data_IF_687269207537
#
_entry.id   IF_687269207537
#
_cell.length_a   1.000
_cell.length_b   1.000
_cell.length_c   1.000
_cell.angle_alpha   90.00
_cell.angle_beta   90.00
_cell.angle_gamma   90.00
#
_symmetry.space_group_name_H-M   'P 1'
#
loop_
_entity.id
_entity.type
_entity.pdbx_description
1 polymer ?
#
# COMPACT_ATOMS: atom_id res chain seq x y z
N UNK A 1 12.34 -14.53 -27.77
CA UNK A 1 11.06 -13.30 -27.73
C UNK A 1 10.25 -13.41 -27.42
N UNK A 2 9.97 -13.05 -25.81
CA UNK A 2 8.59 -13.52 -24.97
C UNK A 2 7.67 -12.28 -25.18
N UNK A 3 7.15 -11.96 -26.08
CA UNK A 3 6.40 -11.32 -26.10
C UNK A 3 5.35 -11.66 -25.11
N UNK A 4 5.05 -11.38 -24.09
CA UNK A 4 4.16 -11.29 -23.00
C UNK A 4 2.42 -10.83 -23.46
N UNK A 5 1.94 -11.76 -23.89
CA UNK A 5 0.53 -11.25 -24.50
C UNK A 5 -0.34 -10.72 -23.52
N UNK A 6 -0.70 -9.47 -23.98
CA UNK A 6 -0.71 -8.02 -23.48
C UNK A 6 -2.91 -8.34 -22.69
N UNK A 7 -3.19 -8.30 -21.56
CA UNK A 7 -4.25 -8.14 -21.24
C UNK A 7 -5.33 -7.34 -22.28
N UNK A 8 -6.20 -7.61 -22.82
CA UNK A 8 -7.43 -6.83 -23.34
C UNK A 8 -8.39 -6.51 -22.49
N UNK A 9 -8.24 -5.02 -22.09
CA UNK A 9 -9.55 -4.56 -21.48
C UNK A 9 -10.71 -4.87 -21.90
N UNK A 10 -10.82 -4.63 -22.79
CA UNK A 10 -12.04 -4.64 -23.55
C UNK A 10 -12.76 -6.68 -23.31
N UNK A 11 -12.35 -7.58 -23.00
CA UNK A 11 -12.19 -8.78 -22.29
C UNK A 11 -12.87 -8.63 -21.06
N UNK A 12 -13.83 -9.15 -20.38
CA UNK A 12 -14.79 -9.03 -19.14
C UNK A 12 -13.27 -10.20 -18.42
N UNK A 13 -13.07 -11.35 -18.67
CA UNK A 13 -12.01 -12.11 -17.78
C UNK A 13 -10.97 -11.32 -17.52
N UNK A 14 -9.59 -10.84 -18.77
CA UNK A 14 -8.76 -9.87 -18.57
C UNK A 14 -9.13 -9.11 -17.66
N UNK A 15 -10.37 -8.03 -17.95
CA UNK A 15 -10.59 -6.62 -16.55
C UNK A 15 -10.35 -7.16 -15.36
N UNK A 16 -11.23 -8.28 -14.70
CA UNK A 16 -11.69 -9.27 -13.59
C UNK A 16 -10.00 -9.57 -12.69
N UNK A 17 -9.19 -10.05 -13.95
CA UNK A 17 -8.26 -10.29 -13.58
C UNK A 17 -7.19 -9.22 -13.22
N UNK A 18 -7.29 -8.19 -13.91
CA UNK A 18 -6.27 -7.23 -13.88
C UNK A 18 -6.75 -6.43 -12.49
N UNK A 19 -7.97 -6.53 -11.97
CA UNK A 19 -8.78 -5.92 -10.61
C UNK A 19 -8.51 -6.89 -9.66
N UNK A 20 -8.59 -8.00 -10.08
CA UNK A 20 -8.13 -8.86 -8.86
C UNK A 20 -6.87 -8.90 -8.45
N UNK A 21 -5.93 -8.82 -9.25
CA UNK A 21 -4.46 -8.83 -9.21
C UNK A 21 -3.70 -7.11 -8.58
N UNK A 22 -4.86 -6.28 -9.27
CA UNK A 22 -4.32 -5.03 -8.17
C UNK A 22 -4.67 -4.71 -6.98
N UNK A 23 -5.85 -4.90 -6.87
CA UNK A 23 -6.44 -5.10 -5.46
C UNK A 23 -6.39 -6.48 -4.17
N UNK A 24 -5.82 -7.45 -5.40
CA UNK A 24 -5.80 -8.50 -4.20
C UNK A 24 -7.10 -9.75 -4.20
N UNK A 25 -8.22 -9.25 -4.64
CA UNK A 25 -9.73 -9.72 -4.62
C UNK A 25 -10.10 -8.60 -5.66
N UNK A 26 -11.83 -9.05 -5.99
CA UNK A 26 -12.97 -8.70 -6.57
C UNK A 26 -13.58 -7.65 -5.46
N UNK A 27 -13.89 -6.63 -5.77
CA UNK A 27 -14.37 -5.77 -5.07
C UNK A 27 -15.81 -6.01 -4.55
N UNK A 28 -16.78 -5.19 -4.10
CA UNK A 28 -17.90 -5.01 -3.66
C UNK A 28 -17.88 -3.88 -3.33
N UNK A 29 -19.60 -3.58 -3.85
CA UNK A 29 -20.06 -1.81 -3.18
C UNK A 29 -19.29 -1.20 -4.16
N UNK A 30 -18.89 -1.37 -5.27
CA UNK A 30 -17.82 -0.55 -5.36
C UNK A 30 -17.60 0.02 -6.96
N UNK A 31 -17.39 1.43 -7.21
CA UNK A 31 -16.42 2.01 -8.39
C UNK A 31 -15.12 2.25 -8.32
N UNK A 32 -14.35 1.56 -9.13
CA UNK A 32 -13.22 1.20 -10.03
C UNK A 32 -13.04 2.14 -10.97
N UNK A 33 -12.32 3.00 -11.19
CA UNK A 33 -11.93 3.49 -12.46
C UNK A 33 -10.38 3.35 -12.57
N UNK A 34 -9.77 2.87 -14.02
CA UNK A 34 -8.73 2.37 -14.48
C UNK A 34 -8.19 3.31 -15.42
N UNK A 35 -7.17 4.37 -15.26
CA UNK A 35 -6.85 5.45 -16.11
C UNK A 35 -5.78 4.12 -16.96
N UNK A 36 -5.66 4.95 -18.09
CA UNK A 36 -4.88 4.12 -19.35
C UNK A 36 -3.81 5.40 -20.02
N UNK A 37 -2.78 4.90 -20.62
CA UNK A 37 -1.91 5.45 -21.09
C UNK A 37 -0.85 4.98 -22.17
N UNK A 38 -0.65 5.20 -23.50
CA UNK A 38 -0.48 4.43 -23.87
C UNK A 38 -0.42 3.23 -24.41
N UNK A 39 -1.45 2.62 -23.94
CA UNK A 39 -2.21 1.30 -23.68
C UNK A 39 -1.50 0.62 -22.79
N UNK A 40 -0.97 1.15 -22.00
CA UNK A 40 -1.03 0.56 -20.70
C UNK A 40 -1.87 0.86 -19.33
N UNK A 41 -2.05 -0.05 -18.40
CA UNK A 41 -2.69 0.56 -17.10
C UNK A 41 -1.75 1.59 -16.61
N UNK A 42 -2.66 2.99 -16.32
CA UNK A 42 -2.06 3.66 -15.68
C UNK A 42 -2.49 4.10 -14.11
N UNK A 43 -2.92 4.88 -13.82
CA UNK A 43 -3.28 5.01 -12.03
C UNK A 43 -5.19 3.95 -12.60
N UNK A 44 -5.03 3.43 -10.58
CA UNK A 44 -6.24 2.75 -10.64
C UNK A 44 -6.75 3.36 -9.67
N UNK A 45 -8.33 3.75 -9.47
CA UNK A 45 -8.45 4.32 -8.18
C UNK A 45 -9.64 3.17 -7.82
N UNK A 46 -10.12 2.83 -6.83
CA UNK A 46 -11.16 2.36 -6.27
C UNK A 46 -11.60 2.79 -5.29
N UNK A 47 -12.90 3.22 -5.49
CA UNK A 47 -14.34 4.10 -4.06
C UNK A 47 -15.37 3.23 -4.05
N UNK A 48 -16.02 3.38 -2.75
CA UNK A 48 -17.44 2.74 -2.40
C UNK A 48 -18.06 3.38 -3.06
N UNK A 49 -18.95 3.06 -3.35
CA UNK A 49 -20.39 3.37 -4.29
C UNK A 49 -21.54 4.05 -3.41
N UNK A 50 -21.81 5.47 -3.30
CA UNK A 50 -22.57 6.23 -2.32
C UNK A 50 -23.98 5.07 -2.14
N UNK A 51 -24.50 5.47 -0.85
CA UNK A 51 -25.81 4.26 -0.88
C UNK A 51 -26.72 5.83 -1.23
N UNK A 52 -27.75 5.04 -1.85
CA UNK A 52 -28.61 5.43 -2.71
C UNK A 52 -28.00 5.72 -4.40
N UNK A 53 -26.86 6.26 -4.77
CA UNK A 53 -26.67 6.35 -5.63
C UNK A 53 -27.26 5.49 -6.94
N UNK A 54 -27.45 4.18 -7.07
CA UNK A 54 -28.32 3.48 -8.11
C UNK A 54 -29.42 3.80 -8.74
N UNK A 55 -29.85 4.99 -8.24
CA UNK A 55 -31.38 5.83 -8.57
C UNK A 55 -30.84 7.13 -8.79
N UNK A 56 -30.06 7.34 -8.14
CA UNK A 56 -29.76 8.93 -7.94
C UNK A 56 -29.41 9.66 -9.53
N UNK A 57 -30.01 11.09 -9.93
CA UNK A 57 -30.09 11.77 -11.11
C UNK A 57 -28.74 12.31 -10.86
N UNK A 58 -28.34 12.27 -11.96
CA UNK A 58 -26.98 13.05 -12.42
C UNK A 58 -26.40 13.98 -11.57
N UNK A 59 -27.48 14.98 -11.24
CA UNK A 59 -26.69 16.47 -10.62
C UNK A 59 -26.98 16.27 -8.96
N UNK A 60 -26.92 15.12 -8.71
CA UNK A 60 -26.76 14.59 -6.99
C UNK A 60 -25.57 13.66 -7.14
N UNK A 61 -24.75 13.33 -8.10
CA UNK A 61 -23.50 12.77 -8.24
C UNK A 61 -22.20 13.69 -8.53
N UNK A 62 -22.51 15.04 -8.71
CA UNK A 62 -21.50 15.57 -9.09
C UNK A 62 -20.26 15.94 -8.53
N UNK A 63 -20.33 16.13 -7.26
CA UNK A 63 -19.24 16.67 -6.05
C UNK A 63 -18.31 15.05 -5.76
N UNK A 64 -19.31 13.83 -5.73
CA UNK A 64 -18.19 12.44 -6.07
C UNK A 64 -17.79 12.06 -7.50
N UNK A 65 -18.33 12.66 -8.54
CA UNK A 65 -18.09 12.82 -9.41
C UNK A 65 -16.63 13.84 -9.98
N UNK A 66 -16.59 15.19 -9.09
CA UNK A 66 -15.39 15.59 -9.78
C UNK A 66 -14.52 15.34 -8.53
N UNK A 67 -14.33 15.07 -7.43
CA UNK A 67 -13.59 13.94 -6.56
C UNK A 67 -12.74 12.84 -7.59
N UNK A 68 -13.54 12.11 -8.11
CA UNK A 68 -12.86 11.02 -8.77
C UNK A 68 -12.23 11.47 -10.04
N UNK A 69 -12.47 12.46 -10.56
CA UNK A 69 -11.75 13.39 -11.89
C UNK A 69 -10.81 13.97 -11.37
N UNK A 70 -10.60 14.67 -10.30
CA UNK A 70 -9.53 15.38 -9.67
C UNK A 70 -8.45 14.92 -9.67
N UNK A 71 -8.96 13.35 -8.79
CA UNK A 71 -7.85 12.21 -8.00
C UNK A 71 -6.89 11.62 -9.17
N UNK A 72 -7.98 11.98 -10.46
CA UNK A 72 -7.10 10.94 -11.92
C UNK A 72 -6.37 12.03 -12.92
N UNK A 73 -6.93 12.88 -13.02
CA UNK A 73 -7.04 13.79 -13.54
C UNK A 73 -6.42 15.60 -13.67
N UNK A 74 -6.48 15.89 -12.08
CA UNK A 74 -6.21 16.65 -11.28
C UNK A 74 -5.17 17.30 -11.93
N UNK A 75 -4.11 17.99 -11.11
CA UNK A 75 -3.38 19.08 -11.14
C UNK A 75 -1.65 18.62 -10.90
N UNK A 76 -2.36 17.07 -9.85
CA UNK A 76 -0.96 16.77 -9.30
C UNK A 76 -1.43 15.23 -10.14
N UNK A 77 -2.00 15.29 -11.16
CA UNK A 77 -1.98 13.62 -11.98
C UNK A 77 -0.38 14.00 -13.11
N UNK A 78 0.48 13.12 -12.73
CA UNK A 78 1.23 13.38 -13.80
C UNK A 78 1.93 11.33 -14.11
N UNK A 79 2.18 11.01 -15.02
CA UNK A 79 1.54 11.71 -16.39
C UNK A 79 -0.21 11.49 -16.43
N UNK A 80 -0.84 11.96 -16.45
CA UNK A 80 -2.19 12.04 -16.90
C UNK A 80 -2.42 11.03 -17.88
N UNK A 81 -4.14 10.31 -17.27
CA UNK A 81 -4.34 9.19 -18.32
C UNK A 81 -4.99 9.85 -19.77
N UNK A 82 -4.82 9.34 -20.52
CA UNK A 82 -4.83 9.81 -21.78
C UNK A 82 -6.98 9.21 -22.42
N UNK A 83 -7.13 8.20 -21.21
CA UNK A 83 -8.39 6.94 -21.58
C UNK A 83 -8.72 6.33 -20.03
N UNK A 84 -9.82 6.76 -19.70
CA UNK A 84 -10.62 5.41 -18.55
C UNK A 84 -11.33 4.24 -18.77
N UNK A 85 -10.92 3.33 -18.18
CA UNK A 85 -12.26 2.49 -17.91
C UNK A 85 -12.84 2.23 -16.86
N UNK A 86 -14.10 2.33 -16.79
CA UNK A 86 -15.01 2.13 -15.20
C UNK A 86 -15.51 0.94 -15.30
N UNK A 87 -15.24 0.26 -14.02
CA UNK A 87 -15.91 -0.57 -13.71
C UNK A 87 -16.71 -0.47 -11.85
N UNK A 88 -18.33 -1.01 -12.33
CA UNK A 88 -19.21 -0.73 -11.42
C UNK A 88 -19.64 -2.31 -10.62
N UNK A 89 -18.58 -2.33 -9.32
CA UNK A 89 -19.43 -3.51 -8.60
C UNK A 89 -20.61 -2.72 -7.70
N UNK A 90 -21.81 -3.95 -8.44
CA UNK A 90 -22.52 -3.42 -7.14
C UNK A 90 -23.69 -4.68 -6.68
N UNK A 91 -24.20 -4.58 -5.83
CA UNK A 91 -24.90 -5.86 -5.11
C UNK A 91 -25.92 -6.58 -6.20
N UNK A 92 -26.81 -5.20 -7.08
CA UNK A 92 -28.03 -5.59 -7.73
C UNK A 92 -27.47 -6.70 -8.77
N UNK A 93 -28.57 -7.16 -9.29
CA UNK A 93 -28.22 -8.26 -10.68
C UNK A 93 -28.57 -7.08 -11.70
N UNK A 94 -28.20 -7.14 -12.60
CA UNK A 94 -28.31 -6.42 -14.04
C UNK A 94 -29.77 -7.41 -14.45
N UNK A 95 -30.78 -5.89 -15.29
CA UNK A 95 -32.03 -6.25 -15.67
C UNK A 95 -32.10 -5.34 -16.60
N UNK A 96 -32.72 -5.54 -17.28
CA UNK A 96 -33.25 -5.09 -18.95
C UNK A 96 -34.51 -4.23 -18.51
N UNK A 97 -34.85 -4.28 -17.28
CA UNK A 97 -36.05 -2.93 -16.95
C UNK A 97 -35.41 -1.89 -16.29
N UNK A 98 -34.58 -1.89 -16.05
CA UNK A 98 -33.55 -0.50 -15.48
C UNK A 98 -32.26 -0.28 -15.60
N UNK A 99 -31.44 0.34 -15.36
CA UNK A 99 -30.16 0.78 -15.57
C UNK A 99 -29.66 1.56 -14.54
N UNK A 100 -29.27 1.07 -13.26
CA UNK A 100 -28.72 1.29 -12.06
C UNK A 100 -27.47 1.71 -12.49
N UNK A 101 -27.17 3.05 -11.70
CA UNK A 101 -26.21 4.15 -11.60
C UNK A 101 -26.35 5.17 -12.85
N UNK A 102 -27.01 4.82 -13.58
CA UNK A 102 -26.82 5.67 -14.84
C UNK A 102 -26.94 7.56 -14.44
N UNK A 103 -26.99 7.96 -13.42
CA UNK A 103 -26.63 9.53 -13.45
C UNK A 103 -25.36 9.22 -12.56
N UNK A 104 -24.64 8.52 -11.95
CA UNK A 104 -23.46 8.40 -11.83
C UNK A 104 -22.44 8.38 -12.87
N UNK A 105 -22.93 7.46 -13.68
CA UNK A 105 -21.70 7.38 -14.71
C UNK A 105 -21.63 8.47 -15.82
N UNK A 106 -23.11 9.58 -15.88
CA UNK A 106 -23.19 10.50 -16.32
C UNK A 106 -22.80 11.56 -16.00
N UNK A 107 -22.53 11.24 -14.43
CA UNK A 107 -21.92 12.98 -13.97
C UNK A 107 -20.13 12.46 -13.93
N UNK A 108 -19.62 11.06 -14.00
CA UNK A 108 -18.35 11.01 -14.41
C UNK A 108 -17.98 11.62 -15.33
N UNK A 109 -18.46 10.84 -16.82
CA UNK A 109 -18.12 11.60 -17.95
C UNK A 109 -18.51 12.82 -18.02
N UNK A 110 -18.73 13.39 -17.19
CA UNK A 110 -19.12 15.35 -17.54
C UNK A 110 -17.57 15.37 -16.98
N UNK A 111 -17.31 15.19 -15.79
CA UNK A 111 -16.30 15.72 -14.59
C UNK A 111 -14.90 15.20 -15.44
N UNK A 112 -14.96 14.14 -16.05
CA UNK A 112 -13.73 13.55 -16.95
C UNK A 112 -13.42 14.34 -18.26
N UNK A 113 -14.51 14.78 -18.39
CA UNK A 113 -14.39 15.97 -19.68
C UNK A 113 -14.15 17.38 -19.74
N UNK A 114 -14.68 17.75 -18.20
CA UNK A 114 -14.37 18.98 -17.66
C UNK A 114 -12.76 19.46 -17.25
N UNK A 115 -11.95 18.08 -16.36
CA UNK A 115 -11.31 18.09 -15.85
C UNK A 115 -9.75 17.68 -17.13
N UNK A 116 -9.45 17.58 -18.04
CA UNK A 116 -8.51 17.53 -19.22
C UNK A 116 -8.64 16.26 -20.02
N UNK A 117 -10.21 15.83 -20.48
CA UNK A 117 -10.72 15.37 -21.18
C UNK A 117 -10.27 13.47 -21.72
N UNK A 118 -9.82 12.74 -20.71
CA UNK A 118 -9.84 11.60 -20.81
C UNK A 118 -10.94 11.15 -21.06
N UNK A 119 -11.57 10.05 -22.38
CA UNK A 119 -12.87 9.69 -22.33
C UNK A 119 -12.95 8.49 -21.41
N UNK A 120 -14.01 8.11 -21.05
CA UNK A 120 -14.30 6.80 -20.39
C UNK A 120 -14.69 5.96 -21.32
N UNK A 121 -13.88 5.26 -21.88
CA UNK A 121 -13.38 4.18 -23.48
C UNK A 121 -14.47 3.08 -23.17
N UNK A 122 -14.92 2.55 -22.01
CA UNK A 122 -15.50 1.17 -21.76
C UNK A 122 -16.09 1.52 -20.16
N UNK A 123 -17.75 0.90 -19.82
CA UNK A 123 -18.01 1.07 -18.64
C UNK A 123 -18.54 -0.77 -18.47
N UNK A 124 -17.43 -1.32 -17.67
CA UNK A 124 -18.67 -3.02 -16.58
C UNK A 124 -19.39 -2.69 -15.71
N UNK A 125 -20.32 -3.17 -15.75
CA UNK A 125 -21.11 -3.53 -14.60
C UNK A 125 -20.88 -5.24 -14.37
N UNK A 126 -21.03 -4.91 -13.08
CA UNK A 126 -20.82 -6.36 -12.07
C UNK A 126 -21.82 -6.77 -10.98
N UNK A 127 -22.29 -7.40 -10.86
CA UNK A 127 -23.74 -7.28 -9.85
C UNK A 127 -24.46 -9.15 -10.56
N UNK A 128 -24.96 -9.67 -8.87
CA UNK A 128 -25.22 -10.87 -8.87
C UNK A 128 -24.49 -11.82 -9.37
N UNK A 129 -22.94 -11.71 -9.27
CA UNK A 129 -21.98 -12.76 -9.82
C UNK A 129 -21.79 -12.84 -11.59
N UNK A 130 -22.30 -11.82 -12.23
CA UNK A 130 -21.71 -11.54 -13.16
C UNK A 130 -21.38 -10.24 -13.85
N UNK A 131 -20.72 -10.25 -14.57
CA UNK A 131 -19.96 -9.45 -15.65
C UNK A 131 -20.77 -8.63 -17.17
N UNK A 132 -21.24 -8.03 -17.34
CA UNK A 132 -21.49 -7.12 -18.52
C UNK A 132 -21.09 -5.80 -19.20
N UNK A 133 -20.88 -5.55 -20.68
CA UNK A 133 -21.05 -4.55 -20.78
C UNK A 133 -22.18 -3.45 -20.48
N UNK A 134 -21.87 -2.34 -19.71
CA UNK A 134 -23.01 -1.59 -19.65
C UNK A 134 -23.66 -0.65 -20.39
N UNK A 135 -23.52 0.13 -21.57
CA UNK A 135 -23.78 0.62 -22.34
C UNK A 135 -23.95 -0.03 -23.55
N UNK A 136 -23.90 -1.17 -23.67
CA UNK A 136 -24.53 -2.85 -24.78
C UNK A 136 -25.98 -2.49 -24.02
N UNK A 137 -27.05 -2.22 -25.12
CA UNK A 137 -28.34 -2.77 -24.76
C UNK A 137 -29.02 -4.03 -26.10
N UNK A 138 -28.46 -4.53 -26.77
CA UNK A 138 -28.21 -5.35 -27.28
C UNK A 138 -28.18 -6.98 -26.41
N UNK A 139 -29.03 -7.65 -26.39
CA UNK A 139 -29.63 -8.86 -25.85
C UNK A 139 -28.87 -9.82 -26.23
N UNK A 140 -28.18 -9.72 -27.63
CA UNK A 140 -28.21 -10.95 -28.59
C UNK A 140 -26.67 -10.64 -28.47
N UNK A 141 -26.22 -9.47 -28.53
CA UNK A 141 -25.01 -8.98 -27.87
C UNK A 141 -24.29 -9.45 -26.65
N UNK A 142 -25.55 -8.78 -25.44
CA UNK A 142 -25.37 -9.09 -24.40
C UNK A 142 -26.25 -9.42 -23.81
N UNK A 143 -26.75 -10.71 -23.36
CA UNK A 143 -27.61 -11.35 -23.07
C UNK A 143 -27.54 -11.11 -21.37
N UNK A 144 -28.68 -10.84 -20.68
CA UNK A 144 -29.31 -10.55 -19.26
C UNK A 144 -28.92 -11.79 -18.65
N UNK A 145 -28.40 -11.77 -17.08
CA UNK A 145 -27.83 -10.93 -16.58
C UNK A 145 -26.54 -10.48 -16.73
N UNK A 146 -26.06 -11.52 -18.07
CA UNK A 146 -24.64 -11.06 -18.33
C UNK A 146 -23.61 -12.60 -18.20
N UNK A 147 -22.51 -12.68 -18.13
CA UNK A 147 -21.52 -13.53 -18.16
C UNK A 147 -20.41 -14.04 -16.92
N UNK A 148 -21.07 -14.91 -16.61
CA UNK A 148 -20.66 -15.55 -15.06
C UNK A 148 -19.35 -15.18 -14.81
N UNK A 149 -19.09 -14.45 -13.33
CA UNK A 149 -17.51 -13.97 -13.14
C UNK A 149 -16.48 -15.08 -13.11
N UNK A 150 -17.24 -15.91 -12.18
CA UNK A 150 -15.96 -17.28 -12.07
C UNK A 150 -15.67 -18.04 -13.15
N UNK A 151 -16.72 -18.23 -14.08
CA UNK A 151 -15.81 -18.72 -15.12
C UNK A 151 -15.16 -17.75 -16.04
N UNK A 152 -15.05 -17.12 -16.27
CA UNK A 152 -14.64 -15.78 -17.14
C UNK A 152 -13.03 -15.26 -16.25
N UNK A 153 -13.06 -15.34 -14.91
CA UNK A 153 -12.00 -15.29 -14.15
C UNK A 153 -10.75 -17.01 -14.40
N UNK A 154 -11.78 -17.82 -13.75
CA UNK A 154 -11.30 -19.37 -14.25
C UNK A 154 -10.43 -19.39 -15.92
N UNK A 155 -11.14 -19.08 -16.70
CA UNK A 155 -10.87 -19.03 -18.24
C UNK A 155 -9.68 -18.28 -18.76
N UNK A 156 -9.52 -16.89 -18.12
CA UNK A 156 -8.35 -16.18 -18.20
C UNK A 156 -7.01 -16.40 -16.85
N UNK A 157 -7.16 -17.10 -16.12
CA UNK A 157 -5.99 -17.77 -15.15
C UNK A 157 -5.47 -19.23 -15.38
N UNK A 158 -6.67 -19.86 -16.27
CA UNK A 158 -6.02 -21.50 -16.91
C UNK A 158 -5.44 -20.88 -18.33
N UNK A 159 -5.85 -19.61 -18.92
CA UNK A 159 -5.23 -19.53 -20.25
C UNK A 159 -4.03 -18.68 -20.60
N UNK A 160 -4.10 -17.81 -20.06
CA UNK A 160 -3.35 -16.66 -20.00
C UNK A 160 -2.04 -16.82 -19.52
N UNK A 161 -0.69 -16.30 -20.55
CA UNK A 161 0.41 -17.11 -20.24
C UNK A 161 1.17 -15.96 -19.10
N UNK A 162 0.04 -15.14 -18.35
CA UNK A 162 0.65 -13.99 -17.41
C UNK A 162 0.06 -14.97 -15.77
N UNK A 163 -0.99 -15.56 -15.98
CA UNK A 163 -1.22 -16.33 -15.07
C UNK A 163 -0.86 -17.58 -14.45
N UNK A 164 -0.60 -18.41 -16.22
CA UNK A 164 -0.45 -19.74 -16.52
C UNK A 164 1.43 -20.09 -16.05
N UNK A 165 2.05 -19.38 -15.86
CA UNK A 165 3.32 -19.58 -15.53
C UNK A 165 3.62 -19.34 -14.03
N UNK A 166 2.67 -19.49 -13.10
CA UNK A 166 2.99 -19.21 -11.87
C UNK A 166 3.83 -21.23 -11.97
N UNK A 167 4.77 -21.05 -11.61
CA UNK A 167 5.40 -22.33 -11.11
C UNK A 167 4.67 -22.68 -9.67
N UNK A 168 4.61 -23.86 -9.36
CA UNK A 168 4.13 -24.33 -7.80
C UNK A 168 5.29 -23.64 -6.90
N UNK A 169 5.54 -22.81 -6.58
CA UNK A 169 6.55 -23.01 -4.86
C UNK A 169 7.13 -21.56 -4.82
N UNK A 170 7.56 -20.08 -5.74
CA UNK A 170 7.71 -19.12 -4.84
C UNK A 170 6.86 -17.99 -4.85
N UNK A 171 6.19 -17.19 -4.06
CA UNK A 171 5.66 -15.96 -4.11
C UNK A 171 6.22 -15.08 -4.02
N UNK A 172 6.07 -14.48 -4.98
CA UNK A 172 7.01 -12.92 -5.14
C UNK A 172 6.02 -12.00 -4.54
N UNK A 173 6.33 -11.41 -3.01
CA UNK A 173 6.13 -10.26 -2.64
C UNK A 173 4.68 -9.32 -2.92
N UNK A 174 3.57 -10.42 -2.64
CA UNK A 174 2.43 -9.46 -3.09
C UNK A 174 1.29 -10.03 -1.97
N UNK A 175 0.34 -9.89 -1.61
CA UNK A 175 -0.60 -10.54 -0.36
C UNK A 175 -0.97 -11.71 -0.73
N UNK A 176 -0.47 -12.89 -0.03
CA UNK A 176 -0.48 -14.32 0.12
C UNK A 176 -1.98 -14.57 -0.84
N UNK A 177 -1.09 -15.58 -2.03
CA UNK A 177 -2.62 -16.08 -2.77
C UNK A 177 -3.39 -17.15 -2.12
N UNK A 178 -4.66 -16.16 -2.31
CA UNK A 178 -5.86 -17.03 -1.56
C UNK A 178 -6.48 -16.40 -0.21
N UNK A 179 -5.74 -14.91 -0.03
CA UNK A 179 -6.88 -13.93 1.12
C UNK A 179 -7.59 -13.33 0.27
N UNK A 180 -8.91 -13.41 0.37
CA UNK A 180 -10.25 -13.01 0.03
C UNK A 180 -10.33 -12.04 0.96
N UNK A 181 -10.46 -10.71 0.09
CA UNK A 181 -10.66 -9.58 0.98
C UNK A 181 -9.69 -8.90 1.71
N UNK A 182 -10.31 -7.42 2.28
CA UNK A 182 -9.00 -6.48 3.34
C UNK A 182 -9.56 -7.13 4.73
N UNK A 183 -10.53 -7.59 4.86
CA UNK A 183 -10.71 -8.28 6.14
C UNK A 183 -9.70 -9.43 6.24
N UNK A 184 -9.29 -10.25 5.44
CA UNK A 184 -8.88 -11.44 5.79
C UNK A 184 -7.14 -11.28 5.20
N UNK A 185 -6.70 -9.81 4.99
CA UNK A 185 -5.56 -9.09 5.14
C UNK A 185 -5.24 -9.20 7.05
N UNK A 186 -6.75 -8.48 7.16
CA UNK A 186 -6.17 -7.97 8.48
C UNK A 186 -6.12 -8.87 9.57
N UNK A 187 -6.70 -10.44 9.11
CA UNK A 187 -6.95 -11.48 10.25
C UNK A 187 -5.74 -12.12 10.04
N UNK A 188 -5.53 -12.43 9.07
CA UNK A 188 -3.92 -12.92 8.84
C UNK A 188 -2.48 -12.12 9.51
N UNK A 189 -2.72 -11.21 9.71
CA UNK A 189 -2.06 -9.65 10.30
C UNK A 189 -1.97 -10.55 12.40
N UNK A 190 -3.26 -11.10 12.74
CA UNK A 190 -3.41 -11.09 13.47
C UNK A 190 -3.61 -12.71 13.90
N UNK A 191 -3.61 -13.92 13.17
CA UNK A 191 -3.25 -14.76 13.62
C UNK A 191 -1.48 -15.03 13.90
N UNK A 192 -1.12 -15.78 14.96
CA UNK A 192 0.56 -15.34 15.14
C UNK A 192 0.95 -15.82 14.26
N UNK A 193 1.73 -15.31 13.79
CA UNK A 193 3.10 -15.32 12.95
C UNK A 193 3.94 -16.92 12.34
N UNK A 194 4.09 -17.26 13.56
CA UNK A 194 4.49 -18.58 14.03
C UNK A 194 3.30 -19.68 13.94
N UNK A 195 2.64 -19.93 14.11
CA UNK A 195 1.58 -20.86 13.99
C UNK A 195 0.51 -21.23 13.09
N UNK A 196 0.03 -20.58 12.36
CA UNK A 196 -0.80 -21.18 11.27
C UNK A 196 -1.01 -21.40 9.86
N UNK A 197 0.10 -20.86 9.43
CA UNK A 197 0.53 -21.22 8.25
C UNK A 197 1.88 -20.15 7.61
N UNK A 198 2.97 -20.23 8.29
CA UNK A 198 4.17 -19.92 7.78
C UNK A 198 4.28 -20.51 6.40
N UNK A 199 4.54 -19.55 5.27
CA UNK A 199 4.83 -20.27 4.07
C UNK A 199 5.56 -21.63 4.34
N UNK A 200 5.55 -22.42 3.62
CA UNK A 200 5.99 -23.83 3.97
C UNK A 200 7.73 -23.82 3.34
N UNK A 201 8.41 -23.82 4.39
CA UNK A 201 9.76 -23.97 3.99
C UNK A 201 10.70 -22.90 5.09
N UNK A 202 10.22 -21.50 5.87
CA UNK A 202 10.65 -20.86 6.18
C UNK A 202 10.77 -21.02 8.33
N UNK A 203 11.89 -21.18 8.74
CA UNK A 203 11.54 -20.79 10.14
C UNK A 203 10.65 -21.56 11.00
N UNK A 204 11.35 -22.86 11.30
CA UNK A 204 9.89 -23.80 12.73
C UNK A 204 10.72 -23.39 13.80
N UNK A 205 10.11 -21.95 14.56
CA UNK A 205 10.34 -22.19 15.65
C UNK A 205 9.27 -22.75 16.74
N UNK A 206 9.43 -23.39 17.60
CA UNK A 206 8.80 -24.20 18.13
C UNK A 206 8.05 -22.98 19.57
N UNK A 207 6.60 -23.78 19.95
CA UNK A 207 6.41 -22.87 20.46
C UNK A 207 7.17 -22.50 22.29
N UNK A 208 8.02 -23.41 22.50
CA UNK A 208 8.61 -22.54 24.05
C UNK A 208 10.01 -21.97 23.61
N UNK A 209 10.43 -22.07 21.99
CA UNK A 209 11.44 -21.31 21.38
C UNK A 209 10.90 -20.00 21.62
N UNK A 210 9.36 -19.30 21.09
CA UNK A 210 8.81 -18.53 20.97
C UNK A 210 8.66 -18.16 22.23
N UNK A 211 8.20 -18.49 23.15
CA UNK A 211 8.16 -18.12 24.77
C UNK A 211 9.31 -17.80 25.45
N UNK A 212 10.73 -18.05 25.49
CA UNK A 212 11.56 -17.78 25.67
C UNK A 212 12.31 -16.69 25.02
N UNK A 213 11.94 -16.03 23.85
CA UNK A 213 11.98 -15.17 22.64
C UNK A 213 11.32 -14.02 23.40
N UNK A 214 9.94 -14.02 23.47
CA UNK A 214 8.94 -13.33 24.43
C UNK A 214 9.62 -12.64 25.52
N UNK A 215 9.94 -13.70 26.80
CA UNK A 215 10.72 -13.18 28.05
C UNK A 215 12.09 -12.58 27.92
N UNK A 216 13.11 -12.60 26.79
CA UNK A 216 14.06 -12.05 27.14
C UNK A 216 13.53 -10.73 26.23
N UNK A 217 12.98 -10.66 25.20
CA UNK A 217 12.45 -9.05 25.14
C UNK A 217 11.40 -8.49 25.70
N UNK A 218 11.11 -8.86 26.89
CA UNK A 218 10.38 -8.44 28.03
C UNK A 218 11.26 -7.42 28.84
N UNK A 219 12.46 -8.53 29.33
CA UNK A 219 13.52 -8.48 30.17
C UNK A 219 14.43 -6.98 29.70
N UNK A 220 14.58 -7.19 27.99
CA UNK A 220 15.11 -5.87 27.51
C UNK A 220 14.60 -4.87 27.46
N UNK A 221 13.05 -4.82 27.41
CA UNK A 221 12.14 -3.40 27.18
C UNK A 221 12.18 -2.63 28.41
N UNK A 222 12.12 -3.62 29.58
CA UNK A 222 12.26 -2.99 30.92
C UNK A 222 13.43 -1.88 31.27
N UNK A 223 14.80 -2.53 30.71
CA UNK A 223 15.65 -1.46 30.39
C UNK A 223 15.61 -0.34 29.99
N UNK A 224 15.10 -0.45 28.87
CA UNK A 224 14.67 0.90 27.95
C UNK A 224 13.79 1.81 28.42
N UNK A 225 12.45 1.07 29.19
CA UNK A 225 11.23 1.57 30.23
C UNK A 225 11.87 1.89 31.20
N UNK A 226 13.01 1.74 31.71
CA UNK A 226 13.67 2.63 33.07
C UNK A 226 14.35 3.39 32.62
N UNK A 227 15.04 3.33 31.62
CA UNK A 227 15.67 4.68 30.96
C UNK A 227 15.17 5.87 30.56
N UNK A 228 13.93 5.88 29.91
CA UNK A 228 12.86 6.46 29.25
C UNK A 228 12.05 6.96 30.37
N UNK A 229 11.83 6.40 31.32
CA UNK A 229 11.77 7.00 32.97
C UNK A 229 12.46 8.09 33.39
N UNK A 230 14.08 7.79 33.44
CA UNK A 230 14.50 8.71 34.00
C UNK A 230 14.83 9.99 32.90
N UNK A 231 14.92 10.03 31.72
CA UNK A 231 15.13 10.49 30.56
C UNK A 231 14.41 11.89 30.26
N UNK A 232 12.95 10.99 30.62
CA UNK A 232 11.23 11.48 30.16
C UNK A 232 10.81 11.15 28.78
N UNK A 233 11.90 10.63 28.01
CA UNK A 233 11.94 10.48 26.61
C UNK A 233 12.73 8.77 26.29
N UNK A 234 12.39 7.67 25.47
CA UNK A 234 12.91 6.61 25.33
C UNK A 234 14.12 6.80 24.27
N UNK A 235 15.61 6.31 24.63
CA UNK A 235 16.58 6.48 24.27
C UNK A 235 16.43 6.43 22.46
N UNK A 236 17.70 7.02 22.18
CA UNK A 236 17.58 7.18 20.50
C UNK A 236 17.82 5.72 19.94
N UNK A 237 18.87 5.15 20.43
CA UNK A 237 18.88 3.65 20.12
C UNK A 237 17.82 2.93 19.55
N UNK A 238 16.37 3.45 20.52
CA UNK A 238 15.35 2.82 19.86
C UNK A 238 14.29 2.99 18.41
N UNK A 239 14.98 4.41 17.56
CA UNK A 239 15.00 5.10 16.52
C UNK A 239 16.07 4.62 15.93
N UNK A 240 16.96 4.42 16.11
CA UNK A 240 18.55 3.54 15.19
C UNK A 240 18.11 1.84 15.35
N UNK A 241 17.50 1.61 15.78
CA UNK A 241 17.60 -0.10 15.83
C UNK A 241 15.72 0.04 14.68
N UNK A 242 15.22 0.94 14.35
CA UNK A 242 14.12 0.98 13.46
C UNK A 242 14.98 1.11 11.66
N UNK A 243 16.17 2.07 11.92
CA UNK A 243 16.67 2.30 10.92
C UNK A 243 17.16 1.45 10.16
N UNK A 244 18.20 0.80 11.17
CA UNK A 244 18.50 -0.79 11.11
C UNK A 244 18.28 -1.71 10.62
N UNK A 245 16.75 -2.11 10.97
CA UNK A 245 15.73 -2.94 10.72
C UNK A 245 15.35 -2.51 9.16
N UNK A 246 14.80 -1.32 8.88
CA UNK A 246 14.21 -1.25 7.59
C UNK A 246 15.03 -1.40 6.49
N UNK A 247 16.85 -0.72 6.73
CA UNK A 247 17.78 -1.05 6.01
C UNK A 247 18.12 -2.64 5.39
N UNK A 248 18.07 -2.89 7.15
CA UNK A 248 18.57 -4.79 6.53
C UNK A 248 17.46 -5.37 5.84
N UNK A 249 16.14 -5.33 5.95
CA UNK A 249 15.06 -5.91 5.56
C UNK A 249 14.83 -5.30 4.13
N UNK A 250 15.45 -4.01 3.61
CA UNK A 250 15.40 -3.61 2.49
C UNK A 250 16.24 -4.72 1.40
N UNK A 251 17.12 -4.70 1.96
CA UNK A 251 18.05 -5.31 0.83
C UNK A 251 18.07 -6.94 1.28
N UNK A 252 17.48 -7.72 2.61
CA UNK A 252 17.14 -9.08 2.45
C UNK A 252 16.14 -9.52 1.82
N UNK A 253 14.93 -8.57 2.13
CA UNK A 253 13.58 -9.23 2.15
C UNK A 253 12.75 -9.63 3.06
N UNK A 254 13.17 -9.64 3.82
CA UNK A 254 12.88 -10.60 5.53
C UNK A 254 13.32 -9.86 6.77
N UNK A 255 12.11 -10.00 7.42
CA UNK A 255 12.51 -9.33 9.02
C UNK A 255 12.85 -10.44 9.89
N UNK A 256 12.22 -11.62 9.38
CA UNK A 256 13.13 -12.81 10.48
C UNK A 256 14.48 -12.74 11.11
N UNK A 257 15.53 -12.07 10.90
CA UNK A 257 16.62 -12.21 11.53
C UNK A 257 16.46 -11.28 12.99
N UNK A 258 15.15 -10.43 12.96
CA UNK A 258 15.23 -9.70 14.37
C UNK A 258 14.87 -10.67 15.08
N UNK A 259 14.41 -11.95 14.89
CA UNK A 259 14.23 -13.23 16.28
C UNK A 259 15.43 -13.82 16.72
N UNK A 260 16.76 -13.17 16.03
CA UNK A 260 17.84 -13.58 16.44
C UNK A 260 18.39 -12.20 17.36
N UNK A 261 17.90 -11.16 17.40
CA UNK A 261 18.19 -9.84 18.16
C UNK A 261 16.75 -9.33 19.27
N UNK A 262 16.90 -9.86 20.49
CA UNK A 262 15.46 -9.50 21.33
C UNK A 262 16.01 -8.32 22.13
N UNK A 263 17.37 -7.50 21.80
CA UNK A 263 17.39 -6.17 22.59
C UNK A 263 16.94 -5.11 21.32
N UNK A 264 17.47 -5.59 20.17
CA UNK A 264 16.71 -4.75 18.92
C UNK A 264 15.02 -4.29 18.96
N UNK A 265 14.56 -6.02 19.49
CA UNK A 265 12.80 -5.96 18.89
C UNK A 265 12.68 -5.44 20.72
N UNK A 266 13.31 -5.51 21.56
CA UNK A 266 12.89 -4.66 22.49
C UNK A 266 13.13 -3.02 22.25
N UNK A 267 13.96 -2.42 21.69
CA UNK A 267 14.04 -1.16 21.36
C UNK A 267 13.21 -0.82 20.32
N UNK A 268 12.37 -1.90 19.48
CA UNK A 268 11.52 -1.04 18.65
C UNK A 268 10.65 -0.96 19.38
N UNK A 269 10.28 -2.20 20.00
CA UNK A 269 8.62 -2.19 20.78
C UNK A 269 8.53 -0.84 21.58
N UNK A 270 9.98 -0.36 22.13
CA UNK A 270 9.96 0.69 23.44
C UNK A 270 9.29 1.98 22.56
N UNK A 271 10.20 2.43 21.20
CA UNK A 271 9.83 3.65 20.04
C UNK A 271 8.67 3.24 19.70
N UNK A 272 7.90 2.53 19.16
CA UNK A 272 6.28 2.02 18.63
C UNK A 272 5.09 2.11 20.10
N UNK A 273 6.00 2.68 21.48
CA UNK A 273 5.14 2.80 21.97
C UNK A 273 4.77 3.83 22.18
N UNK A 274 6.02 4.45 22.61
CA UNK A 274 5.90 6.15 22.74
C UNK A 274 5.28 6.88 21.28
N UNK A 275 4.82 7.99 21.85
CA UNK A 275 3.96 8.70 20.51
C UNK A 275 4.78 9.26 19.52
N UNK A 276 6.22 9.97 20.28
CA UNK A 276 7.17 11.04 19.62
C UNK A 276 8.00 10.01 18.56
N UNK A 277 8.38 9.03 19.28
CA UNK A 277 9.23 7.96 17.97
C UNK A 277 8.55 7.04 16.66
N UNK A 278 7.65 6.80 17.68
CA UNK A 278 6.00 5.97 16.91
C UNK A 278 6.25 6.97 15.71
N UNK A 279 5.84 8.45 15.87
CA UNK A 279 5.48 9.09 14.65
C UNK A 279 6.77 9.72 14.02
N UNK A 280 7.87 9.43 14.06
CA UNK A 280 9.04 9.57 13.06
C UNK A 280 9.52 8.18 12.56
N UNK A 281 8.56 7.10 12.40
CA UNK A 281 8.87 5.98 11.95
C UNK A 281 8.69 5.97 10.50
N UNK A 282 7.05 6.88 10.13
CA UNK A 282 6.67 6.79 8.96
C UNK A 282 7.59 7.89 8.12
N UNK A 283 8.39 9.34 8.67
CA UNK A 283 9.10 10.12 7.42
C UNK A 283 10.49 9.12 7.62
N UNK A 284 10.87 8.06 8.80
CA UNK A 284 12.42 7.43 9.23
C UNK A 284 12.27 6.65 7.45
N UNK A 285 10.64 5.76 7.29
CA UNK A 285 10.33 4.90 6.22
C UNK A 285 10.43 5.51 4.71
N UNK A 286 9.64 6.42 4.68
CA UNK A 286 9.20 7.47 3.39
C UNK A 286 10.81 8.34 2.91
N UNK A 287 11.51 9.09 3.92
CA UNK A 287 12.70 9.53 3.73
C UNK A 287 14.07 9.87 4.35
N UNK A 288 14.08 8.61 4.76
CA UNK A 288 14.92 8.16 5.53
C UNK A 288 15.42 8.37 6.72
N UNK A 289 15.95 7.88 7.58
CA UNK A 289 16.72 8.27 9.54
C UNK A 289 17.14 9.77 9.52
N UNK A 290 18.33 10.45 8.89
CA UNK A 290 18.01 11.95 8.93
C UNK A 290 16.87 13.06 9.05
N UNK A 291 16.50 12.93 8.17
CA UNK A 291 14.87 13.62 7.70
C UNK A 291 14.09 13.12 9.19
N UNK A 292 13.65 11.97 9.24
CA UNK A 292 12.51 11.80 10.27
C UNK A 292 13.89 12.06 11.93
N UNK A 293 15.07 11.71 12.39
CA UNK A 293 15.17 12.08 13.36
C UNK A 293 14.99 13.57 13.74
N UNK A 294 16.11 14.55 12.62
CA UNK A 294 15.69 16.23 12.73
C UNK A 294 13.99 16.39 13.31
N UNK A 295 12.96 16.10 12.13
CA UNK A 295 11.86 16.42 12.60
C UNK A 295 11.38 16.41 14.04
N UNK A 296 11.48 14.69 14.05
CA UNK A 296 11.26 14.72 15.80
C UNK A 296 11.95 15.08 17.03
N UNK A 297 13.53 15.41 17.03
CA UNK A 297 13.57 16.28 17.87
C UNK A 297 13.18 17.78 17.58
N UNK A 298 13.36 18.49 16.80
CA UNK A 298 12.90 19.81 16.66
C UNK A 298 11.04 19.64 17.44
N UNK A 299 10.63 19.05 16.28
CA UNK A 299 8.85 18.83 17.33
C UNK A 299 8.89 18.59 18.84
N UNK A 300 9.57 17.28 19.36
CA UNK A 300 9.88 16.87 20.81
C UNK A 300 10.33 17.82 21.73
N UNK A 301 10.80 19.41 21.31
CA UNK A 301 11.51 20.45 21.78
C UNK A 301 10.43 21.28 22.34
N UNK A 302 9.27 21.69 21.50
CA UNK A 302 8.25 22.08 21.91
C UNK A 302 8.54 23.87 21.18
N UNK A 303 7.36 24.32 20.94
CA UNK A 303 7.49 25.58 19.87
C UNK A 303 8.16 27.02 21.10
N UNK A 304 8.92 26.86 22.19
CA UNK A 304 9.65 27.41 22.76
C UNK A 304 11.05 27.31 23.11
N UNK A 305 11.60 26.42 22.35
CA UNK A 305 12.65 25.24 23.39
C UNK A 305 13.19 24.69 22.38
N UNK A 306 13.08 24.92 20.86
CA UNK A 306 13.49 24.15 19.77
C UNK A 306 15.33 23.78 20.04
N UNK A 307 15.42 22.53 19.78
CA UNK A 307 17.00 21.53 20.17
C UNK A 307 17.72 22.28 19.37
N UNK A 308 18.85 23.42 20.06
CA UNK A 308 19.95 24.26 19.05
C UNK A 308 20.43 22.97 18.03
N UNK A 309 21.29 23.49 16.90
CA UNK A 309 21.61 22.84 15.81
C UNK A 309 23.28 21.71 16.40
N UNK A 310 23.88 22.57 17.36
CA UNK A 310 24.68 21.64 17.77
C UNK A 310 24.49 20.47 18.54
N UNK A 311 23.25 20.29 18.99
CA UNK A 311 22.44 19.72 19.73
C UNK A 311 22.10 18.08 19.17
N UNK A 312 21.30 18.78 17.85
CA UNK A 312 21.07 17.51 17.22
C UNK A 312 22.51 17.00 16.45
N UNK A 313 23.23 17.68 16.07
CA UNK A 313 24.50 17.79 15.75
C UNK A 313 25.32 16.36 16.53
N UNK A 314 24.95 16.79 18.08
CA UNK A 314 25.83 16.06 18.58
C UNK A 314 25.34 14.14 18.80
N UNK A 315 23.92 14.45 18.75
CA UNK A 315 23.05 12.92 18.49
C UNK A 315 22.95 12.45 17.22
N UNK A 316 23.25 12.94 16.54
CA UNK A 316 23.31 12.19 15.35
C UNK A 316 24.79 11.64 14.55
N UNK A 317 25.34 12.10 15.06
CA UNK A 317 27.33 12.19 14.98
C UNK A 317 27.64 10.78 15.62
N UNK A 318 26.39 10.40 16.65
CA UNK A 318 26.89 9.44 17.52
C UNK A 318 26.20 8.01 16.96
N UNK A 319 25.54 8.76 15.69
CA UNK A 319 24.93 7.22 14.66
C UNK A 319 25.65 7.52 13.23
N UNK A 320 26.40 8.41 13.57
CA UNK A 320 27.75 8.30 12.12
C UNK A 320 27.38 9.37 10.97
N UNK A 321 26.25 10.14 11.65
CA UNK A 321 25.28 10.84 10.41
C UNK A 321 25.30 12.18 10.62
N UNK A 322 25.34 13.26 9.42
CA UNK A 322 25.31 14.53 9.16
C UNK A 322 23.89 15.35 9.41
N UNK A 323 24.17 16.55 10.28
CA UNK A 323 22.76 17.29 10.17
C UNK A 323 22.67 17.81 8.88
N UNK A 324 20.96 17.41 8.33
CA UNK A 324 20.89 18.22 7.53
C UNK A 324 20.89 19.96 7.24
N UNK A 325 21.15 20.06 6.00
CA UNK A 325 21.72 21.82 5.87
C UNK A 325 20.45 22.72 6.33
N UNK A 326 19.26 22.26 5.46
CA UNK A 326 18.60 23.05 6.12
C UNK A 326 17.22 22.26 6.84
N UNK A 327 16.99 22.82 8.24
CA UNK A 327 16.29 22.18 9.41
C UNK A 327 14.80 22.52 9.09
N UNK A 328 14.67 23.54 8.57
CA UNK A 328 13.47 24.31 8.32
C UNK A 328 12.47 23.24 7.18
N UNK A 329 13.31 22.94 6.63
CA UNK A 329 12.29 22.29 5.09
C UNK A 329 12.60 20.11 6.14
N UNK A 330 13.33 20.06 6.77
CA UNK A 330 13.67 18.73 7.10
C UNK A 330 12.23 18.26 7.91
N UNK A 331 11.67 19.68 8.66
CA UNK A 331 10.16 19.85 9.79
C UNK A 331 9.33 19.87 8.63
N UNK A 332 9.09 20.25 8.02
CA UNK A 332 8.26 20.83 6.79
C UNK A 332 7.93 19.07 5.87
N UNK A 333 9.49 18.78 5.32
CA UNK A 333 9.00 17.15 5.28
C UNK A 333 8.87 16.08 6.05
N UNK A 334 9.02 16.10 7.33
CA UNK A 334 8.66 15.41 8.61
C UNK A 334 7.14 15.50 8.24
N UNK A 335 6.57 16.75 8.45
CA UNK A 335 5.16 16.79 8.53
C UNK A 335 4.73 16.26 6.94
N UNK A 336 4.77 16.68 6.32
CA UNK A 336 4.66 16.66 4.56
C UNK A 336 4.41 14.99 4.49
N UNK A 337 5.54 14.11 5.08
CA UNK A 337 5.56 12.36 4.68
C UNK A 337 4.43 11.69 5.00
N UNK A 338 3.79 12.05 6.51
CA UNK A 338 2.67 11.85 7.25
C UNK A 338 1.21 11.75 5.90
N UNK A 339 1.44 13.21 5.35
CA UNK A 339 0.58 13.41 4.89
C UNK A 339 0.30 12.80 2.94
N UNK A 340 1.59 12.23 2.68
CA UNK A 340 2.36 11.75 1.35
C UNK A 340 2.23 12.47 0.09
N UNK A 341 2.67 14.15 0.93
CA UNK A 341 2.72 15.36 0.45
C UNK A 341 4.20 15.92 0.02
N UNK A 342 5.36 14.89 0.05
CA UNK A 342 6.16 15.94 -0.39
C UNK A 342 7.01 16.54 -1.30
N UNK A 343 6.35 16.05 -2.29
CA UNK A 343 6.64 16.75 -3.68
C UNK A 343 7.24 15.60 -4.58
N UNK A 344 7.61 14.73 -3.72
CA UNK A 344 8.35 14.27 -4.92
C UNK A 344 7.92 12.01 -4.34
N UNK A 345 8.90 11.04 -4.98
CA UNK A 345 8.17 9.70 -4.16
C UNK A 345 9.02 9.91 -3.27
N UNK A 346 8.39 8.95 -2.23
CA UNK A 346 8.87 8.46 -1.25
C UNK A 346 9.98 7.19 -1.37
N UNK A 347 11.05 6.67 -0.54
CA UNK A 347 11.24 5.34 -0.65
C UNK A 347 10.36 4.07 -0.34
N UNK A 348 10.21 3.58 -1.65
CA UNK A 348 8.62 2.67 -1.40
C UNK A 348 9.54 1.34 -1.41
N UNK A 349 10.92 1.06 -1.38
CA UNK A 349 11.83 0.34 -0.91
C UNK A 349 11.69 0.20 0.61
N UNK A 350 11.47 1.24 1.35
CA UNK A 350 11.83 1.16 2.80
C UNK A 350 10.00 1.41 3.29
N UNK A 351 9.03 1.65 2.75
CA UNK A 351 8.06 1.27 3.02
C UNK A 351 7.61 0.00 3.00
N UNK A 352 8.02 -0.58 1.94
CA UNK A 352 8.18 -2.04 1.96
C UNK A 352 8.82 -3.34 2.79
N UNK A 353 9.35 -2.67 3.27
CA UNK A 353 10.72 -2.80 4.63
C UNK A 353 9.67 -3.16 5.83
N UNK A 354 9.38 -1.94 5.92
CA UNK A 354 8.17 -1.08 6.99
C UNK A 354 7.25 -2.48 7.45
N UNK A 355 6.61 -2.31 6.49
CA UNK A 355 5.61 -3.88 6.40
C UNK A 355 5.94 -4.93 7.10
N UNK A 356 7.18 -5.38 6.31
CA UNK A 356 7.80 -6.57 6.73
C UNK A 356 8.00 -6.67 8.27
N UNK A 357 8.35 -5.20 8.75
CA UNK A 357 9.32 -5.45 10.32
C UNK A 357 8.07 -5.37 10.91
N UNK A 358 6.95 -4.49 10.98
CA UNK A 358 5.76 -4.65 11.50
C UNK A 358 4.90 -5.97 11.75
N UNK A 359 5.00 -6.29 11.04
CA UNK A 359 4.57 -7.87 10.69
C UNK A 359 5.48 -8.96 12.08
N UNK A 360 6.74 -8.40 11.69
CA UNK A 360 7.60 -9.41 13.13
C UNK A 360 7.47 -9.01 14.05
N UNK A 361 7.42 -7.57 14.26
CA UNK A 361 7.40 -6.89 16.12
C UNK A 361 6.01 -6.89 16.45
N UNK A 362 4.89 -6.87 15.56
CA UNK A 362 3.55 -7.10 15.77
C UNK A 362 3.18 -8.35 16.75
N UNK A 363 4.40 -9.56 16.15
CA UNK A 363 4.19 -10.78 17.07
C UNK A 363 4.61 -10.49 18.72
N UNK A 364 5.38 -9.85 18.91
CA UNK A 364 5.56 -9.63 20.31
C UNK A 364 5.16 -7.95 20.99
N UNK A 365 4.26 -7.38 20.44
CA UNK A 365 3.73 -6.36 20.74
C UNK A 365 2.57 -6.56 21.85
N UNK A 366 2.24 -5.81 23.02
CA UNK A 366 1.57 -5.27 23.96
C UNK A 366 0.48 -4.66 23.30
N UNK A 367 -0.31 -4.63 24.45
CA UNK A 367 -1.60 -3.98 23.67
C UNK A 367 -1.48 -2.13 23.12
N UNK A 368 -0.55 -1.52 23.64
CA UNK A 368 -0.17 -0.12 23.60
C UNK A 368 0.70 -0.04 21.99
N UNK A 369 1.48 -0.37 22.07
CA UNK A 369 2.23 -1.24 20.61
C UNK A 369 1.51 -2.04 19.77
N UNK A 370 0.98 -2.51 19.83
CA UNK A 370 0.05 -3.57 18.73
C UNK A 370 -0.96 -2.66 18.05
N UNK A 371 -1.74 -1.87 19.03
CA UNK A 371 -2.30 -0.65 18.21
C UNK A 371 -1.69 0.33 17.63
N UNK A 372 -0.80 0.88 17.90
CA UNK A 372 -0.19 1.83 17.22
C UNK A 372 0.70 1.11 15.93
N UNK A 373 0.75 -0.65 16.02
CA UNK A 373 1.91 -0.91 15.00
C UNK A 373 0.26 -1.16 13.78
N UNK A 374 -0.67 -1.30 14.34
CA UNK A 374 -2.44 -0.66 13.34
C UNK A 374 -2.08 0.19 12.79
N UNK A 375 -1.86 1.22 13.48
CA UNK A 375 -2.10 2.49 12.82
C UNK A 375 -1.27 2.59 11.98
N UNK A 376 -0.07 2.23 12.30
CA UNK A 376 1.40 2.22 11.12
C UNK A 376 1.11 1.37 10.04
N UNK A 377 0.47 0.46 9.87
CA UNK A 377 -0.38 -0.31 8.82
C UNK A 377 -1.65 0.32 8.32
N UNK A 378 -1.95 1.10 8.41
CA UNK A 378 -3.27 1.96 7.69
C UNK A 378 -2.28 3.01 6.92
N UNK A 379 -1.64 3.35 7.61
CA UNK A 379 -0.23 4.47 6.82
C UNK A 379 0.15 3.96 5.47
N UNK A 380 0.51 3.02 5.65
CA UNK A 380 1.64 2.22 4.82
C UNK A 380 0.72 1.65 3.14
N UNK A 381 -0.66 1.06 3.80
CA UNK A 381 -1.71 0.68 2.68
C UNK A 381 -1.97 1.95 1.93
N UNK A 382 -2.51 3.14 2.76
CA UNK A 382 -2.94 4.59 2.89
C UNK A 382 -2.27 5.22 1.32
N UNK A 383 -0.86 4.68 2.13
CA UNK A 383 0.65 5.53 1.22
C UNK A 383 0.55 4.69 -0.12
N UNK A 384 0.47 3.60 -0.49
CA UNK A 384 0.56 2.89 -1.27
C UNK A 384 -0.82 2.76 -1.95
N UNK A 385 -1.61 3.57 -1.96
CA UNK A 385 -2.85 3.66 -2.62
C UNK A 385 -4.06 2.11 -2.24
N UNK A 386 -3.73 1.70 -1.59
CA UNK A 386 -4.92 1.06 -0.83
C UNK A 386 -5.83 1.29 0.35
N UNK A 387 -6.77 1.84 -0.29
CA UNK A 387 -7.34 2.35 1.00
C UNK A 387 -8.55 1.93 1.13
N UNK A 388 -8.61 0.42 0.63
CA UNK A 388 -9.94 -0.24 1.19
C UNK A 388 -9.04 -1.14 2.20
N UNK A 389 -7.42 -1.63 2.10
CA UNK A 389 -6.57 -2.10 2.97
C UNK A 389 -6.97 -1.37 4.13
N UNK A 390 -6.34 -0.49 3.99
CA UNK A 390 -5.67 0.82 4.78
C UNK A 390 -7.27 1.00 5.71
N UNK A 391 -8.75 1.18 5.27
CA UNK A 391 -10.05 0.88 6.14
C UNK A 391 -9.72 -0.28 7.02
N UNK A 392 -9.73 -1.56 6.11
CA UNK A 392 -9.91 -2.61 7.14
C UNK A 392 -9.18 -2.69 8.29
N UNK A 393 -7.71 -2.24 8.45
CA UNK A 393 -6.73 -2.05 9.19
C UNK A 393 -7.35 -1.08 10.30
N UNK A 394 -7.75 0.35 9.95
CA UNK A 394 -8.56 1.51 10.21
C UNK A 394 -9.99 0.89 11.71
N UNK A 395 -10.67 0.24 10.73
CA UNK A 395 -12.25 -0.80 11.19
C UNK A 395 -11.24 -1.18 12.19
N UNK A 396 -10.84 -2.34 12.14
CA UNK A 396 -10.06 -2.96 13.32
C UNK A 396 -9.12 -2.74 14.22
N UNK A 397 -8.24 -1.36 14.01
CA UNK A 397 -7.80 -0.98 15.45
C UNK A 397 -8.89 -0.14 16.00
N UNK A 398 -9.92 0.77 15.39
CA UNK A 398 -10.95 1.71 16.03
C UNK A 398 -11.46 0.60 16.98
N UNK A 399 -12.06 -1.11 16.19
CA UNK A 399 -12.82 -1.34 17.40
C UNK A 399 -12.21 -2.13 18.43
N UNK A 400 -10.62 -2.82 18.56
CA UNK A 400 -9.89 -3.04 19.47
C UNK A 400 -9.57 -2.16 20.33
N UNK A 401 -9.38 -0.76 19.52
CA UNK A 401 -8.14 -0.12 20.47
C UNK A 401 -9.12 1.16 20.57
N UNK A 402 -10.27 1.71 20.74
CA UNK A 402 -10.70 2.87 20.47
C UNK A 402 -10.77 4.38 20.86
N UNK A 403 -9.69 4.24 21.66
CA UNK A 403 -8.65 5.56 22.22
C UNK A 403 -7.09 5.38 21.52
N UNK A 404 -6.90 4.80 20.67
CA UNK A 404 -5.52 5.25 19.86
C UNK A 404 -5.93 6.62 18.87
N UNK A 405 -5.41 7.57 19.44
CA UNK A 405 -5.06 9.10 18.77
C UNK A 405 -4.71 8.89 17.16
N UNK A 406 -3.63 8.10 17.36
CA UNK A 406 -3.41 8.13 15.69
C UNK A 406 -3.84 7.29 14.83
N UNK A 407 -4.76 6.42 15.27
CA UNK A 407 -5.69 5.99 14.49
C UNK A 407 -6.83 6.31 14.03
N UNK A 408 -8.11 6.99 15.16
CA UNK A 408 -8.43 8.25 14.95
C UNK A 408 -8.19 9.05 13.94
N UNK A 409 -6.95 9.75 14.14
CA UNK A 409 -6.32 10.88 12.97
C UNK A 409 -6.25 10.22 11.89
N UNK A 410 -5.94 9.20 11.46
CA UNK A 410 -5.44 8.75 10.53
C UNK A 410 -6.81 8.27 9.10
N UNK A 411 -8.00 8.12 10.29
CA UNK A 411 -9.34 7.55 10.03
C UNK A 411 -9.92 8.80 9.71
N UNK A 412 -9.94 10.60 10.14
CA UNK A 412 -10.35 11.44 10.21
C UNK A 412 -9.52 11.76 8.44
N UNK A 413 -7.91 11.46 8.36
CA UNK A 413 -7.46 12.23 7.38
C UNK A 413 -8.36 11.27 6.26
N UNK A 414 -8.22 9.63 6.28
CA UNK A 414 -8.57 9.27 5.14
C UNK A 414 -9.92 9.53 4.78
N UNK A 415 -11.27 10.19 5.84
CA UNK A 415 -12.78 10.44 5.30
C UNK A 415 -12.26 11.70 4.50
N UNK A 416 -11.58 12.85 5.00
CA UNK A 416 -11.38 14.07 4.30
C UNK A 416 -10.08 14.03 3.38
N UNK A 417 -9.71 13.52 3.42
CA UNK A 417 -8.37 13.80 2.04
C UNK A 417 -8.46 12.76 1.13
N UNK A 418 -9.29 11.73 1.45
CA UNK A 418 -9.56 10.38 0.29
C UNK A 418 -8.09 10.08 0.29
N UNK A 419 -7.54 10.07 -1.17
CA UNK A 419 -6.41 9.35 -1.90
C UNK A 419 -5.43 9.83 -1.15
N UNK A 420 -4.28 9.13 -0.60
CA UNK A 420 -2.66 9.86 -0.60
C UNK A 420 -2.35 10.58 -1.85
N UNK A 421 -1.63 12.08 -1.38
CA UNK A 421 -0.97 12.96 -2.62
C UNK A 421 -0.08 11.66 -4.12
N UNK A 422 1.11 11.20 -3.01
CA UNK A 422 1.87 10.56 -3.60
C UNK A 422 1.10 9.00 -4.67
N UNK A 423 0.23 8.64 -4.67
CA UNK A 423 -0.93 7.69 -5.39
C UNK A 423 -1.49 8.42 -6.21
N UNK A 424 -2.05 9.69 -6.08
CA UNK A 424 -2.45 11.05 -7.20
C UNK A 424 -1.29 10.83 -8.24
N UNK A 425 -0.05 11.57 -8.00
CA UNK A 425 0.97 11.63 -8.68
C UNK A 425 1.65 9.84 -9.38
N UNK A 426 1.40 9.33 -10.53
CA UNK A 426 1.58 8.41 -11.20
C UNK A 426 3.03 8.11 -10.96
N UNK A 427 3.76 9.07 -11.14
CA UNK A 427 5.27 9.03 -11.16
C UNK A 427 5.57 8.86 -9.95
N UNK A 428 4.96 9.43 -8.55
CA UNK A 428 5.52 9.06 -6.97
C UNK A 428 4.56 7.86 -6.52
N UNK A 429 3.27 7.13 -7.38
CA UNK A 429 3.20 6.00 -6.72
C UNK A 429 3.76 4.81 -6.83
N UNK A 430 3.52 3.91 -5.82
CA UNK A 430 3.87 2.93 -5.38
C UNK A 430 3.70 1.84 -7.10
N UNK A 431 3.08 1.71 -7.20
CA UNK A 431 2.43 0.95 -8.82
C UNK A 431 3.62 0.96 -9.42
N UNK A 432 3.92 2.31 -9.81
CA UNK A 432 5.10 2.84 -10.66
C UNK A 432 6.46 2.55 -10.76
N UNK A 433 6.61 2.54 -9.26
CA UNK A 433 7.85 2.39 -8.36
C UNK A 433 8.28 0.46 -9.28
N UNK A 434 7.40 -0.52 -9.01
CA UNK A 434 7.32 -1.73 -8.73
C UNK A 434 7.67 -2.20 -10.44
N UNK A 435 6.88 -1.24 -11.32
CA UNK A 435 6.95 -1.51 -12.81
C UNK A 435 8.74 -1.00 -13.42
N UNK A 436 8.94 0.22 -12.96
CA UNK A 436 10.22 0.32 -13.54
C UNK A 436 11.37 -1.05 -13.13
N UNK A 437 11.38 -1.07 -11.20
CA UNK A 437 12.26 -1.99 -11.10
C UNK A 437 12.13 -3.26 -12.76
N UNK A 438 10.98 -4.06 -12.75
CA UNK A 438 10.60 -4.71 -13.36
C UNK A 438 11.20 -4.38 -14.74
N UNK A 439 11.01 -3.72 -15.32
CA UNK A 439 11.78 -2.98 -16.31
C UNK A 439 13.30 -3.24 -16.53
N UNK A 440 14.23 -2.83 -15.28
CA UNK A 440 15.67 -2.86 -14.83
C UNK A 440 16.26 -3.94 -14.66
N UNK A 441 15.61 -4.73 -14.36
CA UNK A 441 15.93 -6.37 -13.42
C UNK A 441 15.89 -6.90 -15.27
N UNK A 442 15.16 -7.04 -15.95
CA UNK A 442 14.79 -7.43 -17.71
C UNK A 442 16.18 -6.63 -18.24
N UNK A 443 16.83 -5.55 -18.10
CA UNK A 443 17.32 -4.99 -18.77
C UNK A 443 18.65 -5.55 -18.82
N UNK A 444 19.06 -5.95 -16.95
CA UNK A 444 20.16 -6.47 -16.18
C UNK A 444 20.03 -7.87 -17.04
N UNK A 445 19.27 -8.68 -17.01
CA UNK A 445 18.81 -10.16 -17.75
C UNK A 445 19.73 -10.33 -19.05
N UNK A 446 19.27 -9.47 -19.72
CA UNK A 446 19.18 -9.37 -21.09
C UNK A 446 20.77 -8.63 -21.51
N UNK A 447 21.67 -8.12 -20.60
CA UNK A 447 22.88 -7.81 -21.01
C UNK A 447 23.65 -8.64 -20.60
N UNK A 448 23.33 -9.76 -18.88
CA UNK A 448 24.07 -11.38 -18.48
C UNK A 448 24.11 -11.57 -19.81
N UNK A 449 22.86 -11.88 -19.79
CA UNK A 449 22.72 -13.34 -21.01
C UNK A 449 23.26 -13.20 -22.42
N UNK A 450 23.58 -12.02 -22.85
CA UNK A 450 24.55 -11.77 -24.04
C UNK A 450 26.22 -11.60 -24.00
N UNK A 451 27.06 -11.78 -22.86
CA UNK A 451 27.92 -11.96 -22.46
C UNK A 451 28.47 -13.26 -22.18
N UNK A 452 27.52 -14.21 -22.58
CA UNK A 452 27.75 -15.67 -22.54
C UNK A 452 27.75 -16.24 -24.27
N UNK A 453 27.58 -15.34 -24.98
CA UNK A 453 28.03 -15.96 -26.43
C UNK A 453 29.19 -15.62 -26.99
N UNK A 454 30.11 -15.06 -26.52
CA UNK A 454 31.57 -14.61 -27.43
C UNK A 454 32.57 -16.01 -26.97
N UNK A 455 32.86 -16.77 -27.63
CA UNK A 455 33.44 -17.96 -27.75
C UNK A 455 34.74 -17.72 -28.21
N UNK A 456 35.86 -17.88 -27.97
CA UNK A 456 36.66 -17.25 -28.70
C UNK A 456 37.68 -18.69 -29.97
N UNK A 457 37.07 -17.54 -30.86
CA UNK A 457 37.90 -18.46 -32.07
C UNK A 457 40.00 -18.26 -31.66
N UNK A 458 40.15 -19.55 -31.49
CA UNK A 458 41.38 -20.03 -31.39
C UNK A 458 41.87 -21.10 -32.44
N UNK A 459 42.88 -20.58 -33.23
CA UNK A 459 43.52 -21.81 -34.02
C UNK A 459 44.03 -22.82 -33.76
N UNK A 460 43.75 -23.71 -34.61
CA UNK A 460 44.00 -24.51 -35.31
C UNK A 460 43.04 -26.02 -36.17
#
# INVERSE_FOLDING_TARGET
>A
MDIQTPLSLNRPGDTLALVSRTFGFLPKDSLVVIGLDHGITGGHLRVDLPSGAAQAPAEHMGDFAETIADSLLGERADPAPEAALVLLFAPEEASPDRRPYEGMVTALARAFAAAGGAPIVHTWYIGGGHIRDYDCRDASCCGYPGLEVDREMDTVLSSHPIFAAQEPGRPRGGPVAGIQGPEAVVRWFEAEPFGARAPAGELAYSADEIGQLREDVASHRDRFDSMAAQDGRPPYVCAAAWDAALSRTEVSGSALWLLECPDQLAAMLTAVADSGLRDAIIPMAALGFDTALCGYLVLSAGPRSGLPREKIAELLGREGRQVPGDLEAAVEDFQAAFLGDTGCSPEWERIDALETVLRVVHAFAEEQARSNILSLMVWVEWARGRGSIAGAYSDRCREQYPQNRLAQLLGRYMEVGGICPWAQVKRHSWSWSNCEKGKTERKFLRRSGNEQSSNPVMAC
#
